data_IF_545040820476
#
_entry.id   IF_545040820476
#
_cell.length_a   1.000
_cell.length_b   1.000
_cell.length_c   1.000
_cell.angle_alpha   90.00
_cell.angle_beta   90.00
_cell.angle_gamma   90.00
#
_symmetry.space_group_name_H-M   'P 1'
#
loop_
_entity.id
_entity.type
_entity.pdbx_description
1 polymer ?
#
# COMPACT_ATOMS: atom_id res chain seq x y z
N UNK A 1 10.20 5.08 -7.82
CA UNK A 1 10.90 5.05 -6.87
C UNK A 1 10.65 4.49 -5.06
N UNK A 2 9.35 4.99 -4.64
CA UNK A 2 9.00 4.54 -3.74
C UNK A 2 8.33 3.17 -3.59
N UNK A 3 7.58 2.94 -4.97
CA UNK A 3 6.88 1.81 -4.83
C UNK A 3 8.09 0.79 -4.82
N UNK A 4 9.00 0.76 -5.76
CA UNK A 4 9.87 -0.12 -5.77
C UNK A 4 10.38 -0.56 -4.25
N UNK A 5 11.12 0.14 -3.64
CA UNK A 5 11.74 -0.25 -2.26
C UNK A 5 10.98 -0.70 -1.39
N UNK A 6 9.14 -0.10 -1.16
CA UNK A 6 8.37 -0.72 -0.29
C UNK A 6 8.34 -1.67 -0.85
N UNK A 7 8.04 -2.36 -1.85
CA UNK A 7 7.64 -3.66 -2.74
C UNK A 7 8.96 -4.80 -2.37
N UNK A 8 10.09 -4.52 -2.41
CA UNK A 8 11.00 -5.05 -2.37
C UNK A 8 10.88 -5.16 -0.30
N UNK A 9 10.96 -4.44 0.70
CA UNK A 9 10.96 -4.46 1.50
C UNK A 9 9.85 -5.19 2.39
N UNK A 10 8.86 -5.52 1.55
CA UNK A 10 7.67 -6.40 1.75
C UNK A 10 8.50 -7.77 1.44
N UNK A 11 8.70 -8.21 0.49
CA UNK A 11 9.61 -9.66 0.06
C UNK A 11 10.36 -9.92 0.64
N UNK A 12 11.56 -9.40 1.31
CA UNK A 12 12.45 -9.17 2.28
C UNK A 12 11.65 -9.90 3.18
N UNK A 13 10.54 -9.08 4.04
CA UNK A 13 9.86 -9.56 5.37
C UNK A 13 9.10 -10.82 5.25
N UNK A 14 8.62 -10.93 3.91
CA UNK A 14 8.06 -12.24 4.12
C UNK A 14 8.85 -13.68 3.47
N UNK A 15 10.28 -13.21 3.39
CA UNK A 15 11.26 -14.47 3.76
C UNK A 15 11.18 -14.31 4.89
N UNK A 16 11.58 -13.33 5.54
CA UNK A 16 12.16 -13.35 7.06
C UNK A 16 11.25 -14.23 8.16
N UNK A 17 9.77 -13.74 7.61
CA UNK A 17 8.68 -14.29 8.58
C UNK A 17 7.96 -15.62 7.83
N UNK A 18 8.18 -16.83 8.19
CA UNK A 18 6.98 -18.28 7.52
C UNK A 18 5.39 -17.46 7.80
N UNK A 19 4.81 -17.68 6.85
CA UNK A 19 3.52 -17.35 6.45
C UNK A 19 3.12 -16.11 6.91
N UNK A 20 4.18 -14.78 6.31
CA UNK A 20 4.06 -13.82 6.22
C UNK A 20 3.73 -12.82 7.23
N UNK A 21 4.08 -12.94 8.62
CA UNK A 21 4.07 -12.49 9.97
C UNK A 21 2.27 -13.23 10.58
N UNK A 22 2.00 -14.12 10.03
CA UNK A 22 1.07 -15.36 10.67
C UNK A 22 1.41 -15.95 11.90
N UNK A 23 2.20 -16.23 12.80
CA UNK A 23 2.65 -17.03 13.67
C UNK A 23 1.76 -16.61 14.46
N UNK A 24 1.98 -15.74 15.09
CA UNK A 24 1.66 -14.43 16.33
C UNK A 24 0.14 -14.75 16.61
N UNK A 25 -0.95 -15.14 15.38
CA UNK A 25 -1.99 -14.41 15.57
C UNK A 25 -3.13 -15.84 15.80
N UNK A 26 -2.56 -17.53 15.29
CA UNK A 26 -4.14 -17.98 15.34
C UNK A 26 -4.60 -18.54 14.17
N UNK A 27 -4.84 -17.80 13.32
CA UNK A 27 -6.05 -17.52 12.66
C UNK A 27 -5.78 -17.19 11.12
N UNK A 28 -5.53 -17.72 10.11
CA UNK A 28 -5.70 -17.86 8.17
C UNK A 28 -4.81 -16.32 8.47
N UNK A 29 -2.98 -15.80 8.49
CA UNK A 29 -2.51 -15.12 8.86
C UNK A 29 -1.86 -14.74 7.96
N UNK A 30 -1.48 -14.12 6.98
CA UNK A 30 -0.36 -13.37 6.11
C UNK A 30 -1.04 -12.11 6.23
N UNK A 31 -0.08 -11.28 6.44
CA UNK A 31 0.06 -10.20 6.40
C UNK A 31 0.16 -9.64 4.98
N UNK A 32 0.76 -10.10 3.93
CA UNK A 32 1.16 -10.04 2.66
C UNK A 32 0.73 -11.41 1.77
N UNK A 33 0.25 -11.31 0.84
CA UNK A 33 0.26 -12.13 -0.21
C UNK A 33 0.29 -12.08 -1.32
N UNK A 34 0.86 -13.05 -2.44
CA UNK A 34 1.02 -12.80 -3.72
C UNK A 34 -0.54 -12.61 -4.47
N UNK A 35 -0.86 -11.76 -5.21
CA UNK A 35 -1.87 -12.17 -6.09
C UNK A 35 -1.77 -12.63 -7.83
N UNK A 36 -1.94 -13.12 -8.53
CA UNK A 36 -2.08 -12.92 -9.86
C UNK A 36 -3.59 -12.24 -10.24
N UNK A 37 -3.23 -11.61 -11.33
CA UNK A 37 -4.55 -11.22 -11.81
C UNK A 37 -4.75 -10.73 -13.57
N UNK A 38 -5.87 -10.37 -13.82
CA UNK A 38 -6.11 -9.38 -15.13
C UNK A 38 -6.76 -8.58 -15.16
N UNK A 39 -5.76 -7.34 -15.73
CA UNK A 39 -6.27 -5.69 -15.81
C UNK A 39 -6.40 -5.80 -17.14
N UNK A 40 -7.99 -5.76 -17.16
CA UNK A 40 -8.33 -4.96 -18.98
C UNK A 40 -8.55 -3.95 -18.61
N UNK A 41 -8.37 -2.75 -20.04
CA UNK A 41 -8.78 -1.03 -19.85
C UNK A 41 -8.76 -1.22 -21.14
N UNK A 42 -9.87 0.31 -21.12
CA UNK A 42 -10.12 1.08 -22.49
C UNK A 42 -8.38 1.76 -22.66
N UNK A 43 -7.67 2.03 -22.03
CA UNK A 43 -6.37 2.61 -22.28
C UNK A 43 -5.71 2.14 -22.90
N UNK A 44 -4.70 2.46 -24.30
CA UNK A 44 -4.13 1.65 -24.94
C UNK A 44 -2.68 1.31 -24.41
N UNK A 45 -2.26 2.19 -23.40
CA UNK A 45 -0.72 2.81 -22.45
C UNK A 45 -0.81 1.88 -21.84
N UNK A 46 0.54 0.74 -21.74
CA UNK A 46 0.78 0.21 -20.91
C UNK A 46 1.67 1.16 -19.86
N UNK A 47 0.94 0.32 -18.66
CA UNK A 47 1.25 1.51 -17.56
C UNK A 47 2.65 1.02 -17.49
N UNK A 48 3.54 2.46 -16.70
CA UNK A 48 4.49 1.91 -16.47
C UNK A 48 5.33 1.87 -15.15
N UNK A 49 4.05 1.33 -14.19
CA UNK A 49 4.57 0.56 -13.17
C UNK A 49 4.08 -1.07 -13.19
N UNK A 50 4.18 -0.69 -14.23
CA UNK A 50 3.83 -2.60 -14.75
C UNK A 50 5.15 -3.54 -14.96
N UNK A 51 6.47 -2.65 -14.93
CA UNK A 51 7.78 -3.18 -14.24
C UNK A 51 8.58 -3.21 -13.37
N UNK A 52 7.27 -3.40 -12.23
CA UNK A 52 7.52 -3.26 -10.64
C UNK A 52 7.07 -4.66 -10.13
N UNK A 53 6.01 -5.09 -11.11
CA UNK A 53 5.31 -6.55 -11.09
C UNK A 53 6.13 -7.42 -11.88
N UNK A 54 5.42 -8.94 -11.29
CA UNK A 54 6.11 -10.25 -11.57
C UNK A 54 5.27 -10.91 -12.65
N UNK A 55 5.86 -11.72 -13.05
CA UNK A 55 5.03 -13.08 -14.34
C UNK A 55 4.38 -11.98 -15.14
N UNK A 56 4.57 -11.03 -15.86
CA UNK A 56 3.93 -9.61 -16.59
C UNK A 56 3.58 -10.55 -17.75
N UNK A 57 2.62 -10.77 -18.41
CA UNK A 57 2.24 -10.94 -19.85
C UNK A 57 1.14 -9.77 -20.34
N UNK A 58 0.97 -9.37 -21.36
CA UNK A 58 0.53 -8.56 -21.96
C UNK A 58 -0.36 -9.03 -23.41
N UNK A 59 -1.59 -9.36 -22.63
CA UNK A 59 -2.37 -10.44 -23.80
C UNK A 59 -2.46 -9.44 -25.17
N UNK A 60 -2.39 -10.30 -26.24
CA UNK A 60 -2.89 -10.60 -27.69
C UNK A 60 -4.65 -10.27 -27.28
N UNK A 61 -4.58 -9.69 -28.74
CA UNK A 61 -6.38 -9.25 -28.81
C UNK A 61 -7.13 -10.99 -28.72
N UNK A 62 -6.73 -11.74 -29.29
CA UNK A 62 -7.85 -13.11 -29.10
C UNK A 62 -8.07 -13.38 -27.53
N UNK A 63 -6.27 -13.26 -26.65
CA UNK A 63 -6.32 -13.43 -25.38
C UNK A 63 -7.64 -12.91 -24.48
N UNK A 64 -7.89 -10.85 -24.94
CA UNK A 64 -8.67 -10.57 -24.38
C UNK A 64 -10.09 -10.92 -24.34
N UNK A 65 -10.61 -11.26 -25.75
CA UNK A 65 -11.88 -11.50 -26.49
C UNK A 65 -12.41 -13.19 -25.17
N UNK A 66 -11.30 -13.71 -25.35
CA UNK A 66 -11.33 -15.29 -25.13
C UNK A 66 -11.59 -14.88 -23.09
N UNK A 67 -10.87 -14.06 -22.60
CA UNK A 67 -11.17 -13.94 -21.11
C UNK A 67 -11.95 -12.45 -20.12
N UNK A 68 -12.26 -11.99 -21.47
CA UNK A 68 -13.44 -10.40 -21.10
C UNK A 68 -14.46 -10.49 -21.94
N UNK A 69 -15.87 -10.42 -21.09
CA UNK A 69 -17.08 -10.44 -21.89
C UNK A 69 -17.51 -9.42 -23.05
N UNK A 70 -16.83 -8.16 -22.57
CA UNK A 70 -17.02 -7.16 -23.23
C UNK A 70 -15.43 -6.78 -23.88
N UNK A 71 -15.67 -5.89 -25.42
CA UNK A 71 -14.51 -5.59 -25.93
C UNK A 71 -13.67 -4.51 -25.33
N UNK A 72 -12.44 -5.57 -24.89
CA UNK A 72 -11.09 -4.37 -24.33
C UNK A 72 -9.96 -3.69 -25.13
N UNK A 73 -9.88 -3.10 -24.91
CA UNK A 73 -8.50 -2.44 -25.88
C UNK A 73 -7.21 -2.66 -25.56
N UNK A 74 -6.62 -3.08 -24.07
CA UNK A 74 -6.19 -3.65 -23.65
C UNK A 74 -6.28 -4.55 -22.51
N UNK A 75 -4.79 -5.46 -22.45
CA UNK A 75 -5.23 -6.70 -21.16
C UNK A 75 -3.85 -7.10 -20.64
N UNK A 76 -3.44 -6.91 -19.97
CA UNK A 76 -1.98 -7.08 -18.96
C UNK A 76 -2.56 -8.64 -18.17
N UNK A 77 -1.82 -9.56 -17.89
CA UNK A 77 -1.95 -10.32 -16.56
C UNK A 77 -0.29 -10.05 -15.83
N UNK A 78 0.02 -10.12 -14.62
CA UNK A 78 0.90 -9.98 -14.20
C UNK A 78 0.64 -10.81 -12.24
N UNK A 79 1.26 -11.01 -11.39
CA UNK A 79 1.60 -10.85 -10.05
C UNK A 79 1.79 -9.82 -9.43
N UNK A 80 1.13 -9.39 -8.06
CA UNK A 80 1.45 -8.00 -7.44
C UNK A 80 1.16 -8.87 -5.81
N UNK A 81 1.46 -7.77 -4.95
CA UNK A 81 1.19 -8.14 -3.80
C UNK A 81 0.09 -7.30 -2.72
N UNK A 82 -0.71 -8.23 -2.25
CA UNK A 82 -1.81 -7.69 -1.28
C UNK A 82 -1.49 -7.55 -0.13
N UNK A 83 -1.82 -6.77 0.54
CA UNK A 83 -1.51 -6.04 2.13
C UNK A 83 -2.73 -6.17 2.75
N UNK A 84 -2.56 -6.61 3.96
CA UNK A 84 -3.99 -6.76 4.90
C UNK A 84 -3.41 -5.54 5.62
N UNK A 85 -4.40 -4.26 5.28
CA UNK A 85 -3.88 -2.90 5.95
C UNK A 85 -4.10 -3.16 7.84
N UNK A 86 -5.19 -3.62 8.20
CA UNK A 86 -5.48 -3.78 9.42
C UNK A 86 -4.34 -4.23 10.68
N UNK A 87 -3.64 -5.67 10.02
CA UNK A 87 -2.77 -6.76 10.43
C UNK A 87 -1.24 -5.72 10.61
N UNK A 88 -1.22 -4.97 9.21
CA UNK A 88 0.17 -4.82 8.88
C UNK A 88 0.44 -3.26 9.86
N UNK A 89 -0.64 -2.74 10.28
CA UNK A 89 -0.68 -1.94 10.77
C UNK A 89 -0.26 -2.00 12.07
N UNK A 90 -1.16 -2.96 13.04
CA UNK A 90 -1.03 -3.97 14.25
C UNK A 90 0.35 -4.51 14.49
N UNK A 91 1.10 -4.94 13.19
CA UNK A 91 2.61 -5.08 13.50
C UNK A 91 3.38 -4.15 13.45
N UNK A 92 3.42 -2.75 12.57
CA UNK A 92 4.21 -1.89 12.49
C UNK A 92 3.94 -1.13 13.78
N UNK A 93 3.11 -1.08 14.48
CA UNK A 93 2.86 -0.90 16.05
C UNK A 93 3.57 -1.19 17.16
N UNK A 94 3.35 -2.75 17.15
CA UNK A 94 3.94 -3.17 17.85
C UNK A 94 6.04 -3.42 17.77
N UNK A 95 6.28 -3.24 16.05
CA UNK A 95 7.50 -3.07 16.06
C UNK A 95 8.26 -2.02 16.48
N UNK A 96 7.29 -0.63 16.06
CA UNK A 96 7.64 0.79 16.63
C UNK A 96 7.46 0.60 18.37
N UNK A 97 6.92 0.28 18.84
CA UNK A 97 6.95 0.20 20.68
C UNK A 97 7.66 -0.59 21.18
N UNK A 98 8.58 -1.98 20.53
CA UNK A 98 9.46 -3.02 21.40
C UNK A 98 10.96 -2.07 20.29
N UNK A 99 10.94 -1.15 19.95
CA UNK A 99 11.92 0.12 19.53
C UNK A 99 12.23 1.15 20.57
N UNK A 100 11.34 0.93 21.57
CA UNK A 100 10.72 2.54 23.01
C UNK A 100 10.33 3.57 22.38
N UNK A 101 9.41 3.14 21.10
CA UNK A 101 8.54 4.22 20.74
C UNK A 101 7.19 4.30 21.86
N UNK A 102 6.87 5.67 21.61
CA UNK A 102 5.63 5.56 22.50
C UNK A 102 4.41 6.39 21.52
N UNK A 103 3.24 5.84 21.96
CA UNK A 103 2.05 6.28 21.49
C UNK A 103 1.13 7.23 22.19
N UNK A 104 0.94 8.71 22.37
CA UNK A 104 0.30 9.52 22.62
C UNK A 104 -1.23 9.68 21.63
N UNK A 105 -2.04 9.52 22.19
CA UNK A 105 -3.35 9.72 22.09
C UNK A 105 -3.80 11.57 22.19
N UNK A 106 -3.44 12.02 21.47
CA UNK A 106 -3.57 13.24 20.92
C UNK A 106 -3.86 13.89 20.18
N UNK A 107 -4.70 15.17 19.86
CA UNK A 107 -5.71 16.19 19.21
C UNK A 107 -4.68 17.45 19.15
N UNK A 108 -3.97 17.50 17.78
CA UNK A 108 -3.18 18.88 17.13
C UNK A 108 -3.69 19.40 16.85
N UNK A 109 -4.29 20.92 17.25
CA UNK A 109 -4.88 21.78 16.35
C UNK A 109 -3.67 22.70 15.93
N UNK A 110 -2.73 22.84 16.56
CA UNK A 110 -2.04 23.90 15.86
C UNK A 110 -0.40 22.70 16.51
N UNK A 111 1.16 23.05 15.28
CA UNK A 111 2.22 22.93 15.78
C UNK A 111 2.73 23.38 17.04
N UNK A 112 2.30 24.67 17.85
CA UNK A 112 2.98 25.12 18.27
C UNK A 112 2.70 24.29 20.15
N UNK A 113 1.43 23.36 19.70
CA UNK A 113 1.28 22.83 21.00
C UNK A 113 2.05 21.42 21.40
N UNK A 114 2.55 21.35 20.42
CA UNK A 114 3.91 20.42 20.18
C UNK A 114 5.47 20.26 19.91
N UNK A 115 5.60 21.76 19.61
CA UNK A 115 7.05 22.28 19.19
C UNK A 115 8.10 22.00 20.29
N UNK A 116 7.62 22.38 21.40
CA UNK A 116 8.67 22.50 22.40
C UNK A 116 9.19 21.37 22.84
N UNK A 117 8.28 19.78 22.72
CA UNK A 117 8.54 18.77 23.11
C UNK A 117 9.53 18.09 22.02
N UNK A 118 9.59 18.58 21.04
CA UNK A 118 10.02 17.60 19.65
C UNK A 118 11.21 18.40 19.27
N UNK A 119 12.32 17.44 18.41
CA UNK A 119 13.46 18.12 17.48
C UNK A 119 13.25 18.19 16.35
N UNK A 120 12.20 17.32 15.62
CA UNK A 120 12.10 17.20 14.69
C UNK A 120 10.49 16.74 14.38
N UNK A 121 9.46 16.86 13.35
CA UNK A 121 8.58 16.82 13.48
C UNK A 121 7.85 16.39 12.19
N UNK A 122 7.62 14.93 11.99
CA UNK A 122 7.11 14.33 10.86
C UNK A 122 5.25 14.34 10.42
N UNK A 123 5.15 14.64 9.65
CA UNK A 123 3.68 14.98 9.45
C UNK A 123 3.40 13.89 8.53
N UNK A 124 2.40 13.01 8.74
CA UNK A 124 1.44 12.19 8.94
C UNK A 124 0.15 12.04 8.69
N UNK A 125 -0.47 13.41 8.84
CA UNK A 125 -1.75 13.50 8.99
C UNK A 125 -2.90 13.66 7.73
N UNK A 126 -2.52 12.97 6.78
CA UNK A 126 -2.95 12.64 5.45
C UNK A 126 -4.40 14.08 5.29
N UNK A 127 -5.57 13.36 4.97
CA UNK A 127 -6.57 14.36 4.98
C UNK A 127 -6.44 15.47 5.94
N UNK A 128 -5.74 15.27 7.51
CA UNK A 128 -6.24 16.82 8.27
C UNK A 128 -4.51 17.69 8.31
N UNK A 129 -4.09 17.66 7.19
CA UNK A 129 -3.12 18.08 6.37
C UNK A 129 -3.54 19.50 5.92
N UNK A 130 -4.30 19.35 5.36
CA UNK A 130 -5.32 21.06 4.78
C UNK A 130 -5.56 21.71 6.38
N UNK A 131 -6.38 21.59 6.77
CA UNK A 131 -6.55 22.21 8.09
C UNK A 131 -5.15 22.84 9.08
N UNK A 132 -4.57 21.38 8.73
CA UNK A 132 -3.29 22.05 9.99
C UNK A 132 -1.98 22.68 9.06
N UNK A 133 -1.93 22.57 8.15
CA UNK A 133 -0.71 23.01 7.38
C UNK A 133 -1.61 24.16 6.17
N UNK A 134 -2.83 24.39 5.62
CA UNK A 134 -3.61 25.07 4.78
C UNK A 134 -3.33 24.52 3.73
N UNK A 135 -2.73 23.25 3.31
CA UNK A 135 -2.79 22.60 2.13
C UNK A 135 -4.06 22.02 0.93
N UNK A 136 -4.51 23.45 0.90
CA UNK A 136 -5.49 23.60 -0.55
C UNK A 136 -5.26 22.91 -1.76
N UNK A 137 -4.07 22.19 -2.04
CA UNK A 137 -4.13 20.96 -2.86
C UNK A 137 -4.74 19.89 -2.72
N UNK A 138 -5.08 19.78 -1.40
CA UNK A 138 -5.58 18.76 -0.62
C UNK A 138 -6.91 18.45 -0.76
N UNK A 139 -7.69 17.35 -1.41
CA UNK A 139 -9.06 17.25 -1.80
C UNK A 139 -9.52 15.59 -1.03
N UNK A 140 -10.58 15.64 -0.55
CA UNK A 140 -11.11 14.17 -0.69
C UNK A 140 -12.24 13.56 -1.63
N UNK A 141 -11.15 12.31 -1.93
CA UNK A 141 -12.01 11.73 -3.30
C UNK A 141 -12.71 10.08 -2.01
N UNK A 142 -13.95 10.05 -2.29
CA UNK A 142 -14.97 8.96 -1.29
C UNK A 142 -14.75 7.82 -2.18
N UNK A 143 -14.32 6.90 -1.67
CA UNK A 143 -14.86 5.52 -1.63
C UNK A 143 -15.62 4.65 -1.40
N UNK A 144 -16.47 3.80 -1.55
CA UNK A 144 -17.35 2.79 -1.29
C UNK A 144 -16.87 1.47 -1.02
#
# INVERSE_FOLDING_TARGET
>A
RWCRVTMQHIREYMKEVPNGGAQHYGMCSCVFQEMSGYRFSQDTNIPRWITLMDNVHILTPQEIEQKHPHHQKSGLFYTTLYLQPTKYLHYLRNKFISNGGRLVKHYVETLNSITAECDCIVNCTGLGAKKLFTDDQLHPIRGQ
#
